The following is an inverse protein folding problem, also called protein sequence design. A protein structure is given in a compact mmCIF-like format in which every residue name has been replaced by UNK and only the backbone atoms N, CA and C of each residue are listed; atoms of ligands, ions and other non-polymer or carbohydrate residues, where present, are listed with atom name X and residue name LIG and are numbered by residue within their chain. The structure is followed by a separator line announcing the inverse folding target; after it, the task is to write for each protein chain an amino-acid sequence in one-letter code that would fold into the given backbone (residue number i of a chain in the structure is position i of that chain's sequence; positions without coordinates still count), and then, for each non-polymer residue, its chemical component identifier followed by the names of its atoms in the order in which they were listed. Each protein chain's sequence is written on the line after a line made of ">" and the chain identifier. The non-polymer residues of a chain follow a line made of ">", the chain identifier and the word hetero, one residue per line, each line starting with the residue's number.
data_IF_539694340835
#
_entry.id   IF_539694340835
#
_cell.length_a   1.000
_cell.length_b   1.000
_cell.length_c   1.000
_cell.angle_alpha   90.00
_cell.angle_beta   90.00
_cell.angle_gamma   90.00
#
_symmetry.space_group_name_H-M   'P 1'
#
loop_
_entity.id
_entity.type
_entity.pdbx_description
1 polymer ?
#
# COMPACT_ATOMS: atom_id res chain seq x y z
N UNK A 1 14.70 1.18 -17.25
CA UNK A 1 15.59 0.22 -16.83
C UNK A 1 14.33 -1.03 -16.77
N UNK A 2 14.70 -1.99 -17.62
CA UNK A 2 14.05 -2.99 -17.84
C UNK A 2 13.89 -4.38 -16.40
N UNK A 3 12.64 -4.76 -16.56
CA UNK A 3 12.79 -5.53 -14.97
C UNK A 3 13.21 -7.23 -15.67
N UNK A 4 14.19 -6.94 -15.01
CA UNK A 4 15.43 -8.76 -14.90
C UNK A 4 14.52 -9.44 -14.53
N UNK A 5 13.60 -9.87 -13.54
CA UNK A 5 12.76 -10.87 -13.07
C UNK A 5 11.77 -11.12 -13.73
N UNK A 6 11.82 -12.26 -14.73
CA UNK A 6 10.75 -12.69 -15.84
C UNK A 6 10.87 -14.19 -15.72
N UNK A 7 9.45 -15.02 -15.68
CA UNK A 7 9.81 -16.31 -16.02
C UNK A 7 10.90 -16.74 -17.25
N UNK A 8 11.36 -18.34 -17.20
CA UNK A 8 12.31 -18.08 -18.12
C UNK A 8 11.22 -20.03 -18.69
N UNK A 9 12.31 -20.23 -19.62
CA UNK A 9 12.41 -21.57 -20.21
C UNK A 9 13.05 -22.56 -19.45
N UNK A 10 13.59 -22.14 -18.60
CA UNK A 10 14.42 -23.22 -17.49
C UNK A 10 13.53 -23.95 -16.73
N UNK A 11 13.98 -25.17 -16.72
CA UNK A 11 13.32 -26.11 -16.63
C UNK A 11 13.74 -26.21 -14.36
N UNK A 12 13.13 -26.24 -13.57
CA UNK A 12 12.94 -26.13 -12.29
C UNK A 12 13.85 -27.25 -11.53
N UNK A 13 13.90 -28.42 -12.32
CA UNK A 13 14.97 -29.55 -11.93
C UNK A 13 16.37 -29.18 -12.02
N UNK A 14 16.62 -28.82 -13.70
CA UNK A 14 18.04 -28.42 -14.16
C UNK A 14 18.30 -27.48 -13.13
N UNK A 15 17.93 -26.63 -12.97
CA UNK A 15 18.74 -25.58 -12.14
C UNK A 15 18.82 -26.05 -10.72
N UNK A 16 18.04 -27.17 -9.72
CA UNK A 16 17.99 -27.47 -8.58
C UNK A 16 19.40 -28.82 -8.99
N UNK A 17 19.48 -29.65 -10.44
CA UNK A 17 20.68 -30.15 -10.50
C UNK A 17 21.91 -29.16 -10.29
N UNK A 18 21.91 -28.19 -10.43
CA UNK A 18 23.47 -26.86 -9.88
C UNK A 18 23.77 -26.68 -8.47
N UNK A 19 22.58 -27.01 -7.80
CA UNK A 19 22.99 -27.06 -6.46
C UNK A 19 23.39 -27.77 -5.26
N UNK A 20 24.02 -27.37 -4.29
CA UNK A 20 24.70 -28.38 -3.60
C UNK A 20 23.98 -29.22 -2.36
N UNK A 21 24.06 -30.36 -2.23
CA UNK A 21 22.79 -31.33 -1.88
C UNK A 21 22.22 -30.68 -0.22
N UNK A 22 22.57 -29.94 0.18
CA UNK A 22 21.95 -29.19 1.23
C UNK A 22 20.73 -28.38 0.94
N UNK A 23 21.29 -27.03 -0.31
CA UNK A 23 20.66 -26.43 -0.83
C UNK A 23 19.57 -27.10 -1.88
N UNK A 24 19.87 -28.41 -2.52
CA UNK A 24 18.64 -29.27 -2.81
C UNK A 24 17.72 -29.33 -2.10
N UNK A 25 18.02 -29.99 -1.28
CA UNK A 25 16.51 -30.47 -0.25
C UNK A 25 16.14 -29.56 0.45
N UNK A 26 16.78 -28.17 0.92
CA UNK A 26 16.07 -27.19 1.20
C UNK A 26 14.81 -26.57 0.13
N UNK A 27 15.54 -26.28 -0.75
CA UNK A 27 15.06 -25.79 -2.09
C UNK A 27 13.80 -26.71 -2.60
N UNK A 28 13.75 -28.15 -2.29
CA UNK A 28 13.00 -29.28 -2.67
C UNK A 28 11.96 -28.94 -1.46
N UNK A 29 11.58 -28.88 -0.17
CA UNK A 29 11.30 -28.68 0.97
C UNK A 29 10.00 -27.28 0.54
N UNK A 30 10.72 -26.11 0.24
CA UNK A 30 9.87 -25.57 -0.28
C UNK A 30 9.58 -25.15 -1.32
N UNK A 31 9.58 -26.04 -2.09
CA UNK A 31 9.14 -25.88 -3.62
C UNK A 31 7.83 -26.64 -2.93
N UNK A 32 7.60 -27.98 -1.83
CA UNK A 32 6.26 -28.33 -1.80
C UNK A 32 5.65 -28.17 -0.68
N UNK A 33 6.06 -26.91 0.16
CA UNK A 33 5.11 -26.12 1.24
C UNK A 33 4.55 -24.75 0.00
N UNK A 34 5.14 -24.30 -0.89
CA UNK A 34 5.01 -23.26 -1.64
C UNK A 34 4.10 -24.13 -2.88
N UNK A 35 4.17 -24.99 -3.53
CA UNK A 35 3.00 -25.68 -4.40
C UNK A 35 1.55 -25.75 -3.15
N UNK A 36 2.10 -26.26 -2.14
CA UNK A 36 0.73 -27.07 -1.32
C UNK A 36 -0.07 -25.27 -0.85
N UNK A 37 0.62 -24.40 -0.69
CA UNK A 37 0.38 -23.14 -0.74
C UNK A 37 -0.50 -22.49 -1.50
N UNK A 38 0.04 -22.41 -2.83
CA UNK A 38 -0.70 -21.65 -3.88
C UNK A 38 -1.21 -22.47 -4.95
N UNK A 39 -1.29 -23.85 -4.98
CA UNK A 39 -1.96 -24.65 -5.89
C UNK A 39 -1.25 -24.58 -7.35
N UNK A 40 0.09 -24.05 -7.30
CA UNK A 40 0.54 -23.54 -8.74
C UNK A 40 2.01 -24.44 -8.90
N UNK A 41 2.07 -24.08 -9.84
CA UNK A 41 4.13 -25.21 -10.28
C UNK A 41 5.08 -24.08 -9.80
N UNK A 42 6.02 -24.88 -9.65
CA UNK A 42 7.37 -23.97 -9.64
C UNK A 42 7.94 -23.68 -10.86
N UNK A 43 8.30 -22.16 -11.40
CA UNK A 43 8.43 -21.64 -12.54
C UNK A 43 9.94 -20.95 -12.18
N UNK A 44 10.86 -21.24 -13.36
CA UNK A 44 12.24 -20.06 -12.79
C UNK A 44 11.62 -18.48 -13.40
N UNK A 45 12.35 -18.05 -12.43
CA UNK A 45 12.40 -16.46 -12.50
C UNK A 45 13.59 -15.86 -12.73
N UNK A 46 14.37 -15.40 -14.04
CA UNK A 46 15.68 -15.31 -14.08
C UNK A 46 16.68 -16.29 -14.07
N UNK A 47 17.74 -15.92 -13.16
CA UNK A 47 18.97 -16.73 -13.29
C UNK A 47 18.98 -17.54 -11.58
N UNK A 48 18.08 -17.16 -10.78
CA UNK A 48 18.15 -17.37 -9.48
C UNK A 48 16.93 -17.82 -8.46
N UNK A 49 15.69 -17.16 -9.23
CA UNK A 49 14.19 -17.56 -8.42
C UNK A 49 13.28 -18.45 -8.68
N UNK A 50 12.79 -19.34 -7.80
CA UNK A 50 12.18 -20.58 -8.06
C UNK A 50 10.49 -19.22 -7.59
N UNK A 51 9.56 -19.18 -8.92
CA UNK A 51 8.47 -18.88 -8.35
C UNK A 51 6.93 -19.47 -8.60
N UNK A 52 6.21 -18.78 -7.60
CA UNK A 52 4.65 -19.81 -8.13
C UNK A 52 3.73 -18.88 -8.21
N UNK A 53 2.85 -19.10 -9.49
CA UNK A 53 1.49 -18.55 -9.72
C UNK A 53 2.35 -16.76 -10.68
N UNK A 54 1.88 -16.11 -10.77
CA UNK A 54 2.04 -14.57 -11.32
C UNK A 54 0.81 -13.58 -11.39
N UNK A 55 1.42 -12.44 -10.76
CA UNK A 55 0.48 -11.25 -10.58
C UNK A 55 1.01 -10.27 -11.44
N UNK A 56 0.32 -9.03 -12.10
CA UNK A 56 0.71 -8.03 -12.95
C UNK A 56 0.55 -6.95 -11.88
N UNK A 57 1.71 -5.81 -11.68
CA UNK A 57 1.71 -4.66 -10.92
C UNK A 57 2.04 -3.39 -11.87
N UNK A 58 1.34 -2.06 -11.54
CA UNK A 58 1.64 -0.76 -12.12
C UNK A 58 1.83 0.09 -11.17
N UNK A 59 2.79 0.70 -11.06
CA UNK A 59 3.12 1.89 -9.81
C UNK A 59 2.67 3.15 -10.70
N UNK A 60 2.74 3.70 -9.68
CA UNK A 60 2.34 5.08 -9.83
C UNK A 60 3.11 6.35 -11.04
N UNK A 61 4.33 5.54 -10.69
CA UNK A 61 5.51 6.14 -11.66
C UNK A 61 5.35 5.60 -12.99
N UNK A 62 4.72 4.56 -13.29
CA UNK A 62 4.13 4.20 -14.56
C UNK A 62 5.18 3.17 -14.86
N UNK A 63 5.59 2.59 -13.77
CA UNK A 63 6.61 1.31 -13.79
C UNK A 63 5.56 0.36 -13.59
N UNK A 64 5.69 -0.69 -14.54
CA UNK A 64 4.77 -2.33 -14.72
C UNK A 64 5.81 -3.27 -14.48
N UNK A 65 5.19 -4.36 -14.08
CA UNK A 65 5.85 -5.83 -14.30
C UNK A 65 5.09 -6.83 -13.64
N UNK A 66 5.82 -7.89 -13.95
CA UNK A 66 5.09 -9.49 -13.28
C UNK A 66 5.81 -9.66 -12.27
N UNK A 67 4.94 -10.22 -11.09
CA UNK A 67 6.18 -10.86 -10.32
C UNK A 67 5.59 -12.59 -9.69
N UNK A 68 6.44 -13.19 -9.10
CA UNK A 68 5.48 -14.40 -8.85
C UNK A 68 4.63 -13.92 -7.30
N UNK A 69 3.51 -14.90 -7.48
CA UNK A 69 2.49 -14.77 -6.17
C UNK A 69 3.43 -15.03 -4.76
N UNK A 70 4.35 -16.41 -5.09
CA UNK A 70 5.11 -16.48 -3.93
C UNK A 70 6.35 -16.52 -4.66
N UNK A 71 7.72 -16.71 -4.02
CA UNK A 71 8.78 -16.79 -4.52
C UNK A 71 10.16 -17.18 -3.29
N UNK A 72 11.18 -17.59 -3.78
CA UNK A 72 12.53 -18.13 -3.18
C UNK A 72 13.72 -18.02 -3.95
N UNK A 73 15.00 -17.60 -3.29
CA UNK A 73 15.93 -18.14 -4.08
C UNK A 73 17.24 -18.49 -3.19
N UNK A 74 17.36 -20.13 -3.61
CA UNK A 74 18.38 -20.88 -2.20
C UNK A 74 19.61 -20.86 -3.20
N UNK A 75 19.83 -19.60 -2.52
CA UNK A 75 21.31 -19.14 -3.13
C UNK A 75 22.24 -19.68 -1.90
N UNK A 76 23.76 -19.96 -2.48
CA UNK A 76 24.89 -20.39 -1.50
C UNK A 76 24.98 -20.09 -0.30
N UNK A 77 24.88 -18.57 0.26
CA UNK A 77 24.85 -18.01 1.86
C UNK A 77 24.10 -17.89 2.07
N UNK A 78 22.80 -17.79 1.26
CA UNK A 78 21.34 -18.05 2.27
C UNK A 78 20.12 -18.41 1.53
N UNK A 79 19.12 -18.87 1.77
CA UNK A 79 18.25 -19.42 1.79
C UNK A 79 17.12 -17.44 1.40
N UNK A 80 16.39 -17.45 0.13
CA UNK A 80 15.95 -15.94 1.01
C UNK A 80 14.58 -16.38 0.25
N UNK A 81 13.71 -15.82 1.38
CA UNK A 81 12.48 -16.12 0.49
C UNK A 81 11.73 -14.57 0.76
N UNK A 82 11.13 -14.35 -0.57
CA UNK A 82 10.61 -13.00 -0.80
C UNK A 82 9.11 -12.75 -0.39
N UNK A 83 8.82 -11.69 0.50
CA UNK A 83 7.74 -11.26 1.08
C UNK A 83 7.64 -9.60 0.67
N UNK A 84 6.71 -9.50 -0.51
CA UNK A 84 6.62 -8.15 -1.16
C UNK A 84 6.03 -7.35 -0.51
N UNK A 85 5.03 -7.33 0.55
CA UNK A 85 4.38 -6.33 1.35
C UNK A 85 5.27 -5.88 2.67
N UNK A 86 6.19 -6.79 2.93
CA UNK A 86 7.26 -6.22 3.61
C UNK A 86 7.34 -6.95 4.91
N UNK A 87 7.63 -7.01 5.89
CA UNK A 87 7.39 -7.38 7.82
C UNK A 87 6.40 -6.57 8.71
N UNK A 88 6.04 -5.88 7.99
CA UNK A 88 5.07 -4.30 9.38
C UNK A 88 4.01 -5.15 10.11
N UNK A 89 3.30 -6.65 9.18
CA UNK A 89 2.34 -7.52 9.70
C UNK A 89 2.37 -8.45 10.54
N UNK A 90 4.12 -8.88 9.93
CA UNK A 90 4.10 -10.24 10.73
C UNK A 90 4.79 -10.19 11.56
N UNK A 91 5.11 -9.20 12.64
CA UNK A 91 6.20 -9.38 13.87
C UNK A 91 5.87 -9.93 14.95
N UNK A 92 4.78 -10.93 15.21
CA UNK A 92 4.18 -11.79 15.87
C UNK A 92 4.73 -13.37 15.43
N UNK A 93 4.63 -13.72 14.03
CA UNK A 93 5.36 -14.62 13.59
C UNK A 93 7.07 -14.48 13.63
N UNK A 94 7.75 -13.64 13.49
CA UNK A 94 9.32 -13.46 13.06
C UNK A 94 9.43 -13.87 14.23
N UNK A 95 8.81 -13.21 15.79
CA UNK A 95 9.35 -13.53 17.21
C UNK A 95 9.32 -15.16 17.52
N UNK A 96 8.50 -16.20 16.68
CA UNK A 96 8.43 -17.18 16.80
C UNK A 96 9.57 -18.21 15.69
N UNK A 97 9.55 -17.30 14.64
CA UNK A 97 10.34 -18.20 13.39
C UNK A 97 11.52 -18.70 13.80
N UNK A 98 12.30 -18.36 14.24
CA UNK A 98 13.68 -18.86 14.74
C UNK A 98 14.64 -17.98 14.17
N UNK A 99 15.78 -18.15 13.76
CA UNK A 99 17.00 -17.40 13.16
C UNK A 99 16.80 -16.95 11.69
N UNK A 100 16.56 -15.64 11.85
CA UNK A 100 16.59 -15.18 10.30
C UNK A 100 17.00 -13.46 10.01
N UNK A 101 16.76 -12.93 9.33
CA UNK A 101 17.45 -11.30 9.03
C UNK A 101 16.34 -11.47 8.12
N UNK A 102 15.56 -10.15 8.47
CA UNK A 102 14.72 -9.34 6.84
C UNK A 102 15.42 -8.13 6.24
N UNK A 103 15.31 -7.77 5.17
CA UNK A 103 15.48 -7.00 4.27
C UNK A 103 13.67 -5.87 4.06
N UNK A 104 13.65 -5.23 3.54
CA UNK A 104 12.25 -4.49 2.96
C UNK A 104 11.53 -5.53 2.71
N UNK A 105 11.46 -6.98 1.87
CA UNK A 105 10.79 -7.74 1.52
C UNK A 105 11.34 -8.98 1.50
N UNK A 106 13.01 -9.04 1.73
CA UNK A 106 13.44 -10.17 1.79
C UNK A 106 13.34 -10.85 3.18
N UNK A 107 12.87 -12.22 3.54
CA UNK A 107 13.49 -13.22 4.72
C UNK A 107 14.71 -14.02 3.93
N UNK A 108 15.78 -13.78 4.65
CA UNK A 108 16.90 -14.74 4.71
C UNK A 108 17.23 -15.24 6.15
N UNK A 109 17.25 -16.71 5.23
CA UNK A 109 17.56 -17.82 6.41
C UNK A 109 19.02 -18.48 5.68
N UNK A 110 19.95 -18.77 6.32
CA UNK A 110 20.71 -19.38 6.65
C UNK A 110 21.29 -21.14 6.12
N UNK A 111 20.02 -21.52 6.76
CA UNK A 111 19.66 -22.87 6.75
C UNK A 111 18.14 -23.37 7.03
N UNK A 112 17.42 -23.98 6.19
CA UNK A 112 15.99 -24.38 6.93
C UNK A 112 15.59 -24.61 8.23
N UNK A 113 16.68 -25.37 8.82
CA UNK A 113 16.44 -26.15 10.18
C UNK A 113 16.68 -25.18 11.18
N UNK A 114 17.06 -23.79 10.82
CA UNK A 114 17.43 -22.93 11.77
C UNK A 114 16.11 -22.08 12.10
N UNK A 115 14.81 -22.64 11.48
CA UNK A 115 13.34 -21.59 11.76
C UNK A 115 12.85 -23.05 12.33
N UNK A 116 11.50 -22.33 12.77
CA UNK A 116 10.11 -23.38 12.58
C UNK A 116 9.44 -23.39 11.24
N UNK A 117 9.01 -24.51 10.96
CA UNK A 117 8.69 -25.15 9.71
C UNK A 117 7.29 -24.37 9.04
N UNK A 118 6.53 -24.61 10.70
CA UNK A 118 5.12 -24.09 10.50
C UNK A 118 4.74 -22.66 10.66
N UNK A 119 5.69 -22.10 11.49
CA UNK A 119 5.91 -20.66 11.22
C UNK A 119 6.32 -20.12 10.01
N UNK A 120 7.26 -20.71 9.11
CA UNK A 120 7.35 -20.42 8.00
C UNK A 120 6.00 -20.44 6.79
N UNK A 121 5.45 -21.80 7.02
CA UNK A 121 4.08 -22.30 6.38
C UNK A 121 3.10 -20.98 6.58
N UNK A 122 3.12 -20.43 7.76
CA UNK A 122 2.19 -19.51 8.24
C UNK A 122 2.29 -18.08 7.30
N UNK A 123 3.42 -17.97 7.23
CA UNK A 123 4.23 -16.51 6.47
C UNK A 123 3.92 -16.50 5.34
N UNK A 124 4.66 -17.49 5.02
CA UNK A 124 3.91 -17.96 3.01
C UNK A 124 2.65 -18.21 2.77
N UNK A 125 1.55 -18.41 3.83
CA UNK A 125 -0.01 -18.15 3.63
C UNK A 125 -0.47 -17.10 3.96
N UNK A 126 0.30 -16.72 4.93
CA UNK A 126 -0.82 -14.93 5.33
C UNK A 126 -0.22 -14.05 3.75
N UNK A 127 1.07 -14.50 3.10
CA UNK A 127 1.35 -13.57 1.79
C UNK A 127 1.12 -13.97 0.61
N UNK A 128 0.80 -14.87 0.56
CA UNK A 128 -0.30 -15.93 -0.89
C UNK A 128 -1.16 -15.20 -0.32
N UNK A 129 -2.35 -15.16 0.66
CA UNK A 129 -3.10 -14.47 0.83
C UNK A 129 -3.39 -12.88 0.29
N UNK A 130 -2.23 -12.44 0.93
CA UNK A 130 -2.38 -11.06 0.58
C UNK A 130 -2.27 -10.61 -0.88
N UNK A 131 -1.64 -11.65 -2.11
CA UNK A 131 -1.57 -11.32 -2.97
C UNK A 131 -2.60 -11.88 -3.80
N UNK A 132 -3.20 -13.10 -3.85
CA UNK A 132 -4.10 -14.15 -4.16
C UNK A 132 -5.62 -12.97 -4.03
N UNK A 133 -5.68 -12.02 -3.22
CA UNK A 133 -6.75 -11.02 -2.64
C UNK A 133 -6.42 -9.94 -3.96
N UNK A 134 -7.40 -9.51 -4.94
CA UNK A 134 -7.14 -8.25 -5.56
C UNK A 134 -6.65 -7.11 -4.35
N UNK A 135 -6.15 -6.01 -4.77
CA UNK A 135 -6.10 -5.05 -3.60
C UNK A 135 -7.39 -4.78 -3.51
N UNK A 136 -7.91 -3.97 -2.69
CA UNK A 136 -9.33 -4.08 -2.36
C UNK A 136 -9.79 -2.36 -3.49
N UNK A 137 -10.92 -2.67 -4.45
CA UNK A 137 -11.11 -1.89 -5.80
C UNK A 137 -10.77 -0.68 -5.16
N UNK A 138 -9.78 0.44 -5.97
CA UNK A 138 -9.81 1.90 -5.67
C UNK A 138 -10.78 2.17 -5.36
N UNK A 139 -11.71 3.09 -4.73
CA UNK A 139 -12.99 3.92 -4.43
C UNK A 139 -13.12 4.12 -6.15
N UNK A 140 -14.10 4.76 -6.46
CA UNK A 140 -14.97 4.99 -7.70
C UNK A 140 -15.53 5.92 -7.50
N UNK A 141 -15.85 5.88 -6.69
CA UNK A 141 -17.32 7.09 -5.74
C UNK A 141 -16.89 7.53 -4.53
N UNK A 142 -17.52 8.75 -4.33
CA UNK A 142 -17.60 9.42 -2.75
C UNK A 142 -18.09 8.37 -2.16
N UNK A 143 -19.11 7.68 -2.10
CA UNK A 143 -19.71 6.89 -0.97
C UNK A 143 -18.47 5.56 -0.82
N UNK A 144 -17.69 4.93 -1.82
CA UNK A 144 -17.09 3.82 -1.74
C UNK A 144 -15.83 4.49 -1.02
N UNK A 145 -15.30 5.61 -1.77
CA UNK A 145 -14.33 6.27 -0.79
C UNK A 145 -14.91 6.96 0.87
N UNK A 146 -15.82 7.30 1.29
CA UNK A 146 -16.52 6.97 2.61
C UNK A 146 -16.45 5.64 3.35
N UNK A 147 -16.82 4.51 2.75
CA UNK A 147 -16.99 3.19 3.18
C UNK A 147 -15.17 2.67 3.24
N UNK A 148 -14.48 2.92 2.82
CA UNK A 148 -12.81 2.89 3.18
C UNK A 148 -11.88 4.24 4.16
N UNK A 149 -12.48 4.95 4.55
CA UNK A 149 -11.43 6.01 5.49
C UNK A 149 -11.68 5.44 6.66
N UNK A 150 -10.85 5.22 7.60
CA UNK A 150 -10.53 4.94 9.36
C UNK A 150 -11.83 5.13 10.00
N UNK A 151 -12.35 4.47 10.78
CA UNK A 151 -13.47 4.43 11.46
C UNK A 151 -13.13 6.09 12.95
N UNK A 152 -12.01 5.97 12.89
CA UNK A 152 -11.60 7.24 13.56
C UNK A 152 -11.57 8.81 13.03
N UNK A 153 -11.55 8.45 12.03
CA UNK A 153 -11.25 9.70 11.16
C UNK A 153 -12.88 10.18 10.78
N UNK A 154 -14.25 9.21 10.67
CA UNK A 154 -15.30 9.43 10.51
C UNK A 154 -16.10 10.56 10.66
N UNK A 155 -15.64 11.22 12.12
CA UNK A 155 -16.47 12.58 12.39
C UNK A 155 -16.41 13.50 12.35
N UNK A 156 -14.80 13.58 12.00
CA UNK A 156 -13.86 15.23 11.69
C UNK A 156 -14.52 15.16 10.54
N UNK A 157 -14.20 13.91 9.16
CA UNK A 157 -14.73 14.26 7.86
C UNK A 157 -16.10 14.56 7.64
N UNK A 158 -16.85 13.68 8.33
CA UNK A 158 -18.16 14.20 8.47
C UNK A 158 -18.61 15.80 8.29
N UNK A 159 -18.28 15.97 10.04
CA UNK A 159 -18.07 17.38 10.07
C UNK A 159 -17.83 18.52 9.10
N UNK A 160 -16.49 18.28 8.72
CA UNK A 160 -15.65 18.68 7.58
C UNK A 160 -17.07 19.27 5.92
N UNK A 161 -17.31 17.76 5.43
CA UNK A 161 -18.18 17.81 4.49
C UNK A 161 -19.71 18.62 4.57
N UNK A 162 -19.84 18.57 5.78
CA UNK A 162 -21.38 19.62 6.57
C UNK A 162 -21.02 20.97 6.10
N UNK A 163 -19.70 21.53 7.22
CA UNK A 163 -19.28 22.69 6.70
C UNK A 163 -19.05 23.00 5.29
N UNK A 164 -18.59 22.26 4.60
CA UNK A 164 -18.40 22.69 3.16
C UNK A 164 -19.37 22.99 2.46
N UNK A 165 -20.90 22.33 2.57
CA UNK A 165 -22.54 22.04 2.35
C UNK A 165 -22.79 23.42 2.95
N UNK A 166 -22.68 23.96 3.83
CA UNK A 166 -22.65 25.03 4.48
C UNK A 166 -22.27 26.31 4.26
N UNK A 167 -21.22 26.41 4.12
CA UNK A 167 -20.05 27.33 3.30
C UNK A 167 -19.89 27.60 1.44
N UNK A 168 -20.65 26.64 1.00
CA UNK A 168 -20.65 26.40 -0.35
C UNK A 168 -21.87 25.22 -1.28
N UNK A 169 -22.63 26.16 -0.81
CA UNK A 169 -24.13 24.97 -1.08
C UNK A 169 -24.58 24.60 -2.47
N UNK A 170 -23.89 25.71 -3.28
CA UNK A 170 -23.54 25.78 -5.07
C UNK A 170 -22.59 24.73 -5.27
N UNK A 171 -21.72 24.23 -4.66
CA UNK A 171 -20.50 23.71 -5.08
C UNK A 171 -20.96 22.16 -4.36
N UNK A 172 -20.33 21.20 -6.24
CA UNK A 172 -20.81 20.28 -6.30
C UNK A 172 -19.72 19.36 -5.84
N UNK A 173 -20.24 18.52 -5.16
CA UNK A 173 -18.99 17.38 -4.39
C UNK A 173 -18.51 16.15 -5.58
N UNK A 174 -17.61 15.92 -5.71
CA UNK A 174 -16.94 15.21 -6.51
C UNK A 174 -15.95 14.04 -6.61
N UNK A 175 -15.72 12.99 -6.39
CA UNK A 175 -14.36 11.93 -6.40
C UNK A 175 -13.69 12.02 -7.54
N UNK A 176 -12.16 12.96 -7.13
CA UNK A 176 -11.04 13.08 -7.73
C UNK A 176 -9.95 12.98 -6.97
N UNK A 177 -8.71 12.35 -7.65
CA UNK A 177 -7.50 11.60 -7.05
C UNK A 177 -7.81 11.46 -5.91
N UNK A 178 -8.77 10.25 -6.48
CA UNK A 178 -8.86 9.35 -5.04
C UNK A 178 -9.50 9.88 -3.89
N UNK A 179 -9.79 10.91 -3.56
CA UNK A 179 -10.43 11.66 -2.45
C UNK A 179 -11.95 12.70 -2.81
N UNK A 180 -12.44 13.79 -1.78
CA UNK A 180 -13.34 13.85 -2.08
C UNK A 180 -12.94 15.52 -2.14
N UNK A 181 -13.62 15.77 -3.13
CA UNK A 181 -13.65 17.27 -3.52
C UNK A 181 -15.00 17.99 -4.09
N UNK A 182 -14.56 19.05 -4.25
CA UNK A 182 -15.68 20.08 -4.48
C UNK A 182 -15.52 21.19 -5.62
N UNK A 183 -16.23 21.03 -6.49
CA UNK A 183 -16.26 22.31 -7.71
C UNK A 183 -17.23 22.79 -7.78
N UNK A 184 -16.89 24.19 -7.48
CA UNK A 184 -17.54 25.71 -7.36
C UNK A 184 -18.57 25.37 -9.07
N UNK A 185 -19.75 25.81 -8.70
CA UNK A 185 -20.60 26.53 -9.47
C UNK A 185 -20.04 27.27 -11.08
N UNK A 186 -20.37 26.68 -11.89
CA UNK A 186 -19.51 27.40 -13.36
C UNK A 186 -18.07 27.14 -13.23
N UNK A 187 -17.70 25.80 -12.47
CA UNK A 187 -16.09 25.54 -12.85
C UNK A 187 -15.95 24.22 -13.48
N UNK A 188 -15.10 24.22 -14.07
CA UNK A 188 -14.90 23.08 -14.68
C UNK A 188 -14.36 21.71 -14.02
N UNK A 189 -13.42 22.58 -12.51
CA UNK A 189 -12.53 21.87 -12.18
C UNK A 189 -12.82 21.65 -10.20
N UNK A 190 -12.40 20.79 -9.66
CA UNK A 190 -12.19 21.10 -8.25
C UNK A 190 -11.24 21.74 -7.54
N UNK A 191 -11.43 22.78 -6.56
CA UNK A 191 -10.62 23.87 -6.03
C UNK A 191 -10.66 23.36 -4.48
N UNK A 192 -11.24 22.91 -4.02
CA UNK A 192 -11.19 22.31 -2.78
C UNK A 192 -11.32 20.40 -2.38
N UNK A 193 -10.39 20.16 -2.10
CA UNK A 193 -10.48 18.51 -1.52
C UNK A 193 -10.14 18.53 0.14
N UNK A 194 -10.91 17.25 0.23
CA UNK A 194 -10.87 16.87 1.90
C UNK A 194 -10.36 15.45 2.27
N UNK A 195 -9.67 14.63 3.01
CA UNK A 195 -9.42 13.36 3.13
C UNK A 195 -9.14 13.23 4.20
N UNK A 196 -9.67 11.52 4.99
CA UNK A 196 -9.80 11.12 6.18
C UNK A 196 -8.56 9.85 6.39
N UNK A 197 -7.65 10.11 7.29
CA UNK A 197 -6.09 9.13 7.12
C UNK A 197 -6.64 9.16 8.82
N UNK A 198 -6.02 8.13 9.76
CA UNK A 198 -5.67 7.39 10.43
C UNK A 198 -5.66 8.05 12.15
N UNK A 199 -5.06 9.20 11.50
CA UNK A 199 -4.47 10.21 12.59
C UNK A 199 -4.80 11.45 12.34
N UNK A 200 -4.98 12.01 11.38
CA UNK A 200 -5.91 13.35 10.91
C UNK A 200 -7.22 13.38 9.80
N UNK A 201 -7.26 14.24 9.41
CA UNK A 201 -8.03 14.73 8.18
C UNK A 201 -7.19 15.91 7.44
N UNK A 202 -7.03 15.74 5.89
CA UNK A 202 -6.01 16.31 5.16
C UNK A 202 -6.72 17.26 4.38
N UNK A 203 -6.86 18.57 4.15
CA UNK A 203 -7.53 19.71 3.64
C UNK A 203 -6.25 20.53 2.36
N UNK A 204 -6.84 20.60 1.30
CA UNK A 204 -5.85 20.80 -0.25
C UNK A 204 -6.65 21.99 -1.07
N UNK A 205 -5.97 22.75 -1.70
CA UNK A 205 -4.88 23.13 -1.56
C UNK A 205 -5.14 23.82 -0.05
N UNK A 206 -3.66 24.95 -0.18
CA UNK A 206 -3.82 25.63 0.67
C UNK A 206 -4.13 26.83 0.72
N UNK A 207 -5.08 27.72 0.86
CA UNK A 207 -5.51 29.03 0.48
C UNK A 207 -4.27 30.25 0.14
N UNK A 208 -4.72 30.62 -1.57
CA UNK A 208 -3.36 31.68 -1.55
C UNK A 208 -3.76 32.89 -0.74
N UNK A 209 -4.41 33.51 0.11
CA UNK A 209 -5.28 34.35 0.84
C UNK A 209 -4.14 34.59 1.75
N UNK A 210 -4.01 35.91 2.00
CA UNK A 210 -2.29 36.13 2.97
C UNK A 210 -3.09 36.47 4.11
N UNK A 211 -4.48 37.10 4.75
CA UNK A 211 -5.57 37.03 5.95
C UNK A 211 -5.30 35.75 6.49
N UNK A 212 -5.29 34.23 6.19
CA UNK A 212 -4.98 33.06 6.99
C UNK A 212 -3.87 32.41 7.17
N UNK A 213 -2.73 33.04 6.46
CA UNK A 213 -1.45 32.04 6.32
C UNK A 213 -0.86 32.55 7.43
N UNK A 214 -1.25 33.23 8.58
CA UNK A 214 -0.78 33.51 10.25
C UNK A 214 -1.86 32.03 10.77
N UNK A 215 -3.01 32.16 10.64
CA UNK A 215 -3.35 30.63 11.46
C UNK A 215 -3.92 29.58 11.13
N UNK A 216 -3.11 29.40 9.35
CA UNK A 216 -2.81 27.72 8.76
C UNK A 216 -1.66 27.56 9.41
N UNK A 217 -0.32 28.55 9.78
CA UNK A 217 1.11 27.44 10.06
C UNK A 217 1.07 26.71 11.15
N UNK A 218 -0.23 26.36 12.10
CA UNK A 218 0.35 24.80 12.84
C UNK A 218 -0.07 23.69 11.85
N UNK A 219 -1.20 24.16 11.29
CA UNK A 219 -1.84 23.00 10.28
C UNK A 219 -1.05 22.26 9.20
N UNK A 220 -0.33 23.60 8.26
CA UNK A 220 0.53 23.50 7.52
C UNK A 220 1.63 22.04 7.32
N UNK A 221 1.37 21.02 6.10
CA UNK A 221 2.35 19.90 6.08
C UNK A 221 2.73 19.84 5.05
N UNK A 222 3.22 20.73 4.31
CA UNK A 222 4.23 20.78 2.94
C UNK A 222 3.29 22.34 2.28
N UNK A 223 3.64 22.41 0.68
CA UNK A 223 3.33 23.47 0.04
C UNK A 223 2.16 23.43 -0.11
N UNK A 224 1.20 22.72 -0.29
CA UNK A 224 -0.25 22.52 -0.53
C UNK A 224 -1.53 21.77 0.34
N UNK A 225 -0.77 21.51 1.59
CA UNK A 225 -1.20 20.61 2.28
C UNK A 225 -1.69 21.26 4.03
N UNK A 226 -3.00 20.88 4.36
CA UNK A 226 -2.96 21.57 5.72
C UNK A 226 -3.46 20.08 6.12
N UNK A 227 -3.15 19.60 7.68
CA UNK A 227 -3.83 18.39 8.46
C UNK A 227 -4.15 18.72 9.72
N UNK A 228 -5.24 18.14 10.32
CA UNK A 228 -5.74 18.60 11.30
C UNK A 228 -5.85 17.24 12.06
N UNK A 229 -5.42 16.99 13.27
CA UNK A 229 -5.25 15.76 14.27
C UNK A 229 -6.75 15.66 14.47
N UNK A 230 -6.20 14.59 15.25
CA UNK A 230 -7.94 13.61 15.19
C UNK A 230 -8.56 14.02 16.64
N UNK A 231 -7.60 13.80 17.45
CA UNK A 231 -6.97 14.49 19.13
C UNK A 231 -7.86 15.41 19.65
N UNK A 232 -7.75 16.22 18.51
CA UNK A 232 -8.37 18.27 18.19
C UNK A 232 -9.65 18.10 17.84
N UNK A 233 -10.48 18.78 18.63
CA UNK A 233 -11.76 19.19 17.94
C UNK A 233 -11.08 20.23 16.58
N UNK A 234 -11.98 20.07 15.68
CA UNK A 234 -11.66 21.16 14.04
C UNK A 234 -11.67 22.41 14.45
N UNK A 235 -11.04 23.52 13.82
CA UNK A 235 -11.21 24.56 14.02
C UNK A 235 -11.74 25.54 13.13
N UNK A 236 -13.71 25.21 13.55
CA UNK A 236 -14.60 25.07 12.04
C UNK A 236 -14.77 26.48 12.02
N UNK A 237 -14.54 27.60 12.50
CA UNK A 237 -14.61 29.33 11.93
C UNK A 237 -13.40 28.87 10.67
N UNK A 238 -12.10 28.95 10.80
CA UNK A 238 -10.96 29.20 10.36
C UNK A 238 -11.32 28.20 9.04
N UNK A 239 -11.48 26.90 9.40
CA UNK A 239 -11.73 25.76 7.99
C UNK A 239 -13.17 26.53 7.04
N UNK A 240 -13.97 27.15 7.43
CA UNK A 240 -15.08 27.76 6.84
C UNK A 240 -14.69 28.95 5.95
N UNK A 241 -13.75 29.88 6.52
CA UNK A 241 -13.00 30.95 5.66
C UNK A 241 -12.15 30.22 4.74
N UNK A 242 -11.42 28.84 4.99
CA UNK A 242 -10.58 28.16 3.74
C UNK A 242 -11.85 28.06 2.80
N UNK A 243 -12.80 27.44 3.23
CA UNK A 243 -13.53 26.65 1.96
C UNK A 243 -13.79 27.98 1.20
N UNK A 244 -14.44 29.21 1.96
CA UNK A 244 -14.75 30.21 1.32
C UNK A 244 -13.79 30.49 0.44
N UNK A 245 -12.66 31.02 0.91
CA UNK A 245 -11.58 31.34 -0.36
C UNK A 245 -11.19 30.49 -1.23
N UNK A 246 -11.26 29.04 -1.05
CA UNK A 246 -11.27 28.06 -2.14
C UNK A 246 -12.51 27.84 -3.42
N UNK A 247 -13.37 28.06 -2.73
CA UNK A 247 -14.77 27.36 -3.04
C UNK A 247 -16.00 28.72 -4.09
N UNK A 248 -15.62 30.16 -2.81
CA UNK A 248 -16.67 30.69 -3.88
C UNK A 248 -15.71 31.45 -5.23
N UNK A 249 -15.70 31.27 -5.95
CA UNK A 249 -15.80 32.07 -7.44
C UNK A 249 -15.73 33.73 -6.59
N UNK A 250 -14.32 35.12 -6.73
CA UNK A 250 -14.15 35.72 -6.98
C UNK A 250 -15.64 36.35 -8.10
N UNK A 251 -15.81 37.12 -7.46
CA UNK A 251 -16.70 38.08 -8.64
C UNK A 251 -15.36 38.90 -9.44
#
# INVERSE_FOLDING_TARGET
>A
MENKTRPTATPVPDFLDGLDARRRGEAEELIVMMREVSGEEPVMWGPTIIGFGSTSYRLASGREGEMGLLSFSPRRSAITVYIPEGFERHGDLLDRLGKHRTGVSCLYLNKLADVDAEVLRELVQRSFQHHAEPPPAKPATVDEYLASVPQAARPHLDELRALVREVAPEAQEVFSYDIIGYRPAGTKRAHGFISGWRDHIGVYPVPKDSALEGELKPYRRGKGTLWFPLDEPLPRELLARVFAALLTTGG
#
